data_IF_432221933130
#
_entry.id   IF_432221933130
#
_cell.length_a   1.000
_cell.length_b   1.000
_cell.length_c   1.000
_cell.angle_alpha   90.00
_cell.angle_beta   90.00
_cell.angle_gamma   90.00
#
_symmetry.space_group_name_H-M   'P 1'
#
loop_
_entity.id
_entity.type
_entity.pdbx_description
1 polymer ?
#
# COMPACT_ATOMS: atom_id res chain seq x y z
N UNK A 1 2.95 11.90 -18.69
CA UNK A 1 3.07 11.08 -20.28
C UNK A 1 4.12 11.08 -21.19
N UNK A 2 4.96 12.39 -21.67
CA UNK A 2 6.15 12.59 -22.32
C UNK A 2 7.01 11.43 -21.67
N UNK A 3 7.58 12.30 -21.03
CA UNK A 3 8.65 11.59 -19.53
C UNK A 3 8.83 9.96 -19.90
N UNK A 4 7.29 9.20 -19.47
CA UNK A 4 7.04 7.70 -20.21
C UNK A 4 7.41 7.29 -21.12
N UNK A 5 7.02 8.08 -21.95
CA UNK A 5 7.17 7.82 -23.94
C UNK A 5 8.50 8.05 -24.30
N UNK A 6 9.25 8.80 -23.45
CA UNK A 6 10.55 9.01 -23.85
C UNK A 6 11.59 7.87 -23.41
N UNK A 7 11.22 7.48 -22.20
CA UNK A 7 11.91 6.33 -21.16
C UNK A 7 11.49 4.95 -21.71
N UNK A 8 10.11 4.87 -22.41
CA UNK A 8 9.79 3.41 -23.08
C UNK A 8 10.41 3.27 -24.45
N UNK A 9 10.81 4.66 -25.31
CA UNK A 9 10.58 4.20 -26.50
C UNK A 9 9.76 4.12 -27.51
N UNK A 10 8.15 4.70 -26.86
CA UNK A 10 6.56 4.64 -27.12
C UNK A 10 6.49 5.63 -27.31
N UNK A 11 5.64 5.57 -28.45
CA UNK A 11 4.75 6.95 -28.94
C UNK A 11 3.45 7.41 -27.53
N UNK A 12 3.52 8.73 -27.55
CA UNK A 12 2.25 9.39 -26.50
C UNK A 12 1.36 8.82 -26.25
N UNK A 13 1.04 8.57 -27.68
CA UNK A 13 -0.96 8.16 -27.66
C UNK A 13 -0.83 6.23 -27.25
N UNK A 14 0.22 5.81 -27.65
CA UNK A 14 0.38 4.74 -27.16
C UNK A 14 0.73 4.50 -26.03
N UNK A 15 1.29 5.57 -24.90
CA UNK A 15 1.12 5.67 -23.53
C UNK A 15 0.31 5.58 -22.93
N UNK A 16 -0.66 6.66 -23.61
CA UNK A 16 -2.08 7.26 -23.12
C UNK A 16 -2.68 6.19 -23.19
N UNK A 17 -2.67 5.51 -23.84
CA UNK A 17 -4.03 4.13 -24.20
C UNK A 17 -3.76 2.81 -23.24
N UNK A 18 -2.42 3.13 -22.88
CA UNK A 18 -2.03 1.91 -22.44
C UNK A 18 -2.60 2.58 -20.57
N UNK A 19 -2.03 3.65 -20.16
CA UNK A 19 -2.93 4.23 -18.79
C UNK A 19 -4.18 3.66 -18.97
N UNK A 20 -5.02 4.51 -19.78
CA UNK A 20 -6.70 4.11 -19.83
C UNK A 20 -6.84 2.83 -19.79
N UNK A 21 -6.29 1.93 -20.43
CA UNK A 21 -6.56 0.30 -20.10
C UNK A 21 -5.97 -0.24 -18.66
N UNK A 22 -5.04 0.74 -17.57
CA UNK A 22 -4.88 0.07 -16.52
C UNK A 22 -5.83 0.89 -15.44
N UNK A 23 -6.55 2.14 -16.04
CA UNK A 23 -7.68 2.96 -14.95
C UNK A 23 -8.49 2.49 -15.11
N UNK A 24 -9.09 1.52 -16.21
CA UNK A 24 -10.65 0.45 -16.64
C UNK A 24 -9.93 -1.14 -15.98
N UNK A 25 -9.04 -1.40 -15.68
CA UNK A 25 -8.77 -2.94 -14.98
C UNK A 25 -9.08 -2.70 -13.73
N UNK A 26 -9.98 -3.39 -13.43
CA UNK A 26 -10.28 -3.58 -11.48
C UNK A 26 -8.79 -3.95 -10.90
N UNK A 27 -8.25 -5.09 -10.78
CA UNK A 27 -6.66 -5.36 -10.76
C UNK A 27 -5.91 -4.26 -10.55
N UNK A 28 -5.76 -3.56 -11.31
CA UNK A 28 -4.82 -1.91 -11.15
C UNK A 28 -5.18 -1.03 -10.53
N UNK A 29 -4.52 -0.18 -9.93
CA UNK A 29 -4.84 0.46 -8.83
C UNK A 29 -3.63 1.66 -8.77
N UNK A 30 -3.85 2.91 -9.23
CA UNK A 30 -3.35 3.95 -9.28
C UNK A 30 -3.08 4.55 -7.76
N UNK A 31 -1.42 4.68 -7.07
CA UNK A 31 -1.75 5.46 -5.48
C UNK A 31 -0.35 6.42 -5.43
N UNK A 32 -0.57 6.94 -4.99
CA UNK A 32 0.81 7.94 -4.16
C UNK A 32 1.28 7.10 -2.94
N UNK A 33 2.60 7.37 -3.06
CA UNK A 33 3.26 6.61 -2.07
C UNK A 33 4.26 7.77 -1.67
N UNK A 34 3.94 7.93 -1.09
CA UNK A 34 4.99 9.07 -0.25
C UNK A 34 6.25 8.32 0.65
N UNK A 35 7.27 9.42 0.66
CA UNK A 35 8.31 8.53 0.87
C UNK A 35 8.54 8.95 1.95
N UNK A 36 8.20 8.34 3.33
CA UNK A 36 8.43 8.96 5.03
C UNK A 36 9.80 9.79 5.47
N UNK A 37 10.87 9.48 4.98
CA UNK A 37 11.99 10.32 5.11
C UNK A 37 12.16 11.69 4.24
N UNK A 38 10.84 11.62 3.68
CA UNK A 38 10.94 13.29 2.57
C UNK A 38 9.94 14.27 4.20
N UNK A 39 9.40 14.01 4.94
CA UNK A 39 8.33 14.03 6.11
C UNK A 39 8.99 14.66 7.22
N UNK A 40 10.21 15.87 7.04
CA UNK A 40 10.74 16.22 7.89
C UNK A 40 9.89 16.33 9.43
N UNK A 41 8.40 16.29 9.45
CA UNK A 41 7.42 16.68 10.53
C UNK A 41 7.23 15.71 10.87
N UNK A 42 7.65 14.21 10.17
CA UNK A 42 6.00 13.25 11.03
C UNK A 42 6.91 12.59 11.25
N UNK A 43 6.32 11.62 11.85
CA UNK A 43 6.81 10.05 12.23
C UNK A 43 5.78 9.28 11.44
N UNK A 44 6.32 8.19 11.15
CA UNK A 44 6.33 7.62 10.23
C UNK A 44 5.89 5.66 11.03
N UNK A 45 5.11 5.27 11.22
CA UNK A 45 4.83 4.26 11.79
C UNK A 45 3.87 3.07 11.08
N UNK A 46 3.94 1.67 11.78
CA UNK A 46 3.07 0.94 11.15
C UNK A 46 2.22 0.29 12.68
N UNK A 47 1.02 0.25 12.21
CA UNK A 47 -0.08 -0.31 13.57
C UNK A 47 -0.41 -1.28 12.82
N UNK A 48 -0.61 -2.50 13.96
CA UNK A 48 -1.10 -3.36 13.42
C UNK A 48 -2.39 -3.93 14.52
N UNK A 49 -3.91 -3.75 13.57
CA UNK A 49 -4.84 -4.56 14.59
C UNK A 49 -5.37 -5.72 14.29
N UNK A 50 -5.83 -6.95 15.06
CA UNK A 50 -6.31 -7.73 15.27
C UNK A 50 -7.75 -7.38 15.30
N UNK A 51 -8.46 -7.81 14.34
CA UNK A 51 -9.87 -8.16 14.14
C UNK A 51 -10.63 -9.39 14.09
N UNK A 52 -11.84 -9.20 15.07
CA UNK A 52 -12.07 -10.54 15.11
C UNK A 52 -13.67 -10.69 14.61
N UNK A 53 -14.19 -9.75 13.90
CA UNK A 53 -15.29 -10.07 12.93
C UNK A 53 -15.12 -9.40 11.45
N UNK A 54 -15.72 -8.83 11.11
CA UNK A 54 -15.72 -8.22 9.67
C UNK A 54 -14.59 -7.21 9.55
N UNK A 55 -13.45 -8.23 8.55
CA UNK A 55 -12.34 -7.11 8.63
C UNK A 55 -11.82 -6.20 7.96
N UNK A 56 -13.64 -6.66 6.55
CA UNK A 56 -13.03 -5.26 5.32
C UNK A 56 -14.35 -4.30 5.65
N UNK A 57 -15.36 -4.43 6.42
CA UNK A 57 -16.22 -3.12 7.47
C UNK A 57 -15.39 -2.41 8.14
N UNK A 58 -14.46 -3.39 8.96
CA UNK A 58 -13.49 -2.33 9.95
C UNK A 58 -12.79 -1.36 9.13
N UNK A 59 -12.06 -1.80 8.02
CA UNK A 59 -10.92 -1.52 7.15
C UNK A 59 -11.66 -0.32 6.92
N UNK A 60 -13.14 -0.38 6.19
CA UNK A 60 -13.65 0.98 5.65
C UNK A 60 -13.71 2.14 6.47
N UNK A 61 -13.94 1.53 7.88
CA UNK A 61 -14.31 2.43 8.70
C UNK A 61 -13.40 3.17 8.75
N UNK A 62 -11.99 2.38 9.38
CA UNK A 62 -10.96 2.92 9.96
C UNK A 62 -10.07 3.84 8.48
N UNK A 63 -10.38 3.47 7.17
CA UNK A 63 -9.90 4.33 6.19
C UNK A 63 -10.60 5.83 6.08
N UNK A 64 -11.97 5.31 6.64
CA UNK A 64 -12.96 6.65 6.78
C UNK A 64 -12.59 7.92 7.37
N UNK A 65 -12.29 7.11 8.90
CA UNK A 65 -11.62 7.93 9.94
C UNK A 65 -10.04 8.79 9.86
N UNK A 66 -9.33 7.99 8.81
CA UNK A 66 -8.14 8.13 9.56
C UNK A 66 -7.41 8.46 7.90
N UNK A 67 -8.04 7.90 7.39
CA UNK A 67 -7.62 7.77 5.76
C UNK A 67 -6.35 8.83 5.14
N UNK A 68 -6.59 10.18 5.54
CA UNK A 68 -5.17 10.79 5.68
C UNK A 68 -4.31 10.91 6.21
N UNK A 69 -4.20 10.07 7.02
CA UNK A 69 -2.81 9.67 8.02
C UNK A 69 -2.34 8.43 6.99
N UNK A 70 -2.90 7.98 6.11
CA UNK A 70 -1.90 6.72 5.48
C UNK A 70 -1.20 7.38 4.65
N UNK A 71 0.41 6.64 4.90
CA UNK A 71 1.31 7.01 3.60
C UNK A 71 1.79 5.70 2.41
N UNK A 72 1.07 4.80 2.82
CA UNK A 72 0.64 3.50 2.54
C UNK A 72 -0.91 2.54 2.40
N UNK A 73 -1.23 2.16 1.46
CA UNK A 73 -2.34 0.94 1.47
C UNK A 73 -2.52 0.12 2.55
N UNK A 74 -3.02 0.12 3.32
CA UNK A 74 -3.27 -0.67 4.48
C UNK A 74 -3.45 -2.57 3.69
N UNK A 75 -2.56 -3.35 4.31
CA UNK A 75 -2.82 -4.41 4.47
C UNK A 75 -3.49 -5.46 4.84
N UNK A 76 -4.26 -6.55 4.57
CA UNK A 76 -4.64 -7.09 5.66
C UNK A 76 -4.28 -9.08 4.98
N UNK A 77 -4.40 -9.61 6.30
CA UNK A 77 -4.01 -10.70 6.14
C UNK A 77 -4.83 -11.62 7.36
N UNK A 78 -5.98 -12.51 7.02
CA UNK A 78 -6.77 -12.96 7.71
C UNK A 78 -7.68 -12.07 8.64
N UNK A 79 -7.28 -12.24 10.08
CA UNK A 79 -7.55 -11.61 11.14
C UNK A 79 -6.49 -10.32 11.66
N UNK A 80 -5.48 -10.09 10.87
CA UNK A 80 -4.83 -8.82 11.09
C UNK A 80 -4.51 -7.38 9.53
N UNK A 81 -5.04 -5.98 10.29
CA UNK A 81 -4.74 -5.39 9.47
C UNK A 81 -3.57 -4.66 9.67
N UNK A 82 -2.50 -4.41 9.10
CA UNK A 82 -1.42 -3.59 8.98
C UNK A 82 -1.77 -2.13 8.15
N UNK A 83 -1.48 -0.94 9.07
CA UNK A 83 -2.05 0.36 8.50
C UNK A 83 -0.48 1.19 8.93
N UNK A 84 -0.73 1.56 7.53
CA UNK A 84 1.33 2.44 7.35
C UNK A 84 0.96 3.86 7.44
N UNK A 85 1.03 4.48 8.55
CA UNK A 85 0.30 5.87 9.44
C UNK A 85 1.39 6.73 9.37
N UNK A 86 1.39 8.04 9.27
CA UNK A 86 2.28 9.18 9.78
C UNK A 86 1.52 9.58 10.82
N UNK A 87 2.35 10.33 12.03
CA UNK A 87 1.58 11.68 12.76
C UNK A 87 2.65 12.48 13.19
N UNK A 88 2.42 13.76 13.83
CA UNK A 88 3.26 14.67 13.81
C UNK A 88 4.04 14.63 14.90
N UNK A 89 3.59 13.40 16.32
CA UNK A 89 4.88 13.17 17.35
C UNK A 89 3.94 11.55 17.65
N UNK A 90 4.54 11.07 18.88
CA UNK A 90 4.65 9.82 19.28
C UNK A 90 3.33 9.44 19.69
N UNK A 91 2.89 10.95 20.89
CA UNK A 91 1.81 11.07 21.41
C UNK A 91 0.37 11.15 20.82
N UNK A 92 0.41 11.42 19.53
CA UNK A 92 -0.79 11.74 18.66
C UNK A 92 -0.56 10.01 17.81
N UNK A 93 0.33 9.33 17.55
CA UNK A 93 0.24 8.20 16.99
C UNK A 93 -0.59 6.88 18.30
N UNK A 94 -0.27 7.43 19.26
CA UNK A 94 -1.30 7.15 20.67
C UNK A 94 -2.22 6.59 20.44
N UNK A 95 -2.61 8.06 20.31
CA UNK A 95 -3.74 8.33 20.41
C UNK A 95 -4.67 7.80 19.16
N UNK A 96 -4.45 7.93 18.12
CA UNK A 96 -4.99 7.12 17.09
C UNK A 96 -4.56 5.61 17.05
N UNK A 97 -4.13 4.99 17.70
CA UNK A 97 -4.19 3.27 18.56
C UNK A 97 -5.05 3.58 18.91
N UNK A 98 -5.76 3.96 20.30
CA UNK A 98 -6.48 3.95 21.76
C UNK A 98 -7.26 4.02 20.25
N UNK A 99 -7.97 5.33 19.44
CA UNK A 99 -9.57 5.21 18.93
C UNK A 99 -9.49 4.17 17.89
N UNK A 100 -8.56 3.46 17.03
CA UNK A 100 -8.87 2.57 16.40
C UNK A 100 -8.86 1.05 17.31
N UNK A 101 -8.46 1.21 18.11
CA UNK A 101 -8.73 -0.01 19.49
C UNK A 101 -10.11 -0.30 20.02
N UNK A 102 -11.17 1.22 19.81
CA UNK A 102 -12.53 1.54 20.45
C UNK A 102 -13.02 1.11 19.45
N UNK A 103 -12.77 0.46 18.45
CA UNK A 103 -14.00 0.04 17.35
C UNK A 103 -14.23 -1.14 17.47
N UNK A 104 -15.26 -1.57 17.40
CA UNK A 104 -16.22 -2.29 18.06
C UNK A 104 -15.63 -3.82 16.67
N UNK A 105 -14.90 -4.73 17.51
CA UNK A 105 -14.27 -5.74 16.64
C UNK A 105 -12.93 -5.90 16.43
N UNK A 106 -12.00 -4.82 16.92
CA UNK A 106 -11.27 -4.91 17.24
C UNK A 106 -10.89 -4.92 18.57
N UNK A 107 -10.02 -6.43 18.65
CA UNK A 107 -9.55 -7.31 20.03
C UNK A 107 -8.49 -6.21 20.71
N UNK A 108 -7.23 -5.99 19.72
CA UNK A 108 -5.45 -5.77 19.66
C UNK A 108 -4.94 -4.92 18.90
N UNK A 109 -4.27 -3.95 19.55
CA UNK A 109 -3.75 -2.81 18.48
C UNK A 109 -2.27 -2.87 19.08
N UNK A 110 -1.40 -3.02 18.04
CA UNK A 110 0.12 -2.52 18.51
C UNK A 110 1.01 -1.56 17.79
N UNK A 111 1.92 -0.58 18.01
CA UNK A 111 1.82 0.49 17.06
C UNK A 111 4.03 -0.18 16.60
N UNK A 112 3.92 -0.14 15.90
CA UNK A 112 5.70 -0.43 15.42
C UNK A 112 6.75 1.37 14.46
N UNK A 113 7.24 2.08 15.47
CA UNK A 113 8.01 2.72 15.05
C UNK A 113 9.38 2.36 14.27
N UNK A 114 9.56 2.21 12.64
CA UNK A 114 10.24 1.89 12.05
C UNK A 114 12.37 2.37 12.00
N UNK A 115 13.21 1.69 12.96
CA UNK A 115 14.19 2.46 12.68
C UNK A 115 14.71 3.47 11.49
N UNK A 116 14.01 2.20 10.02
CA UNK A 116 14.86 2.36 9.01
C UNK A 116 13.82 2.06 8.04
N UNK A 117 13.10 2.97 7.08
CA UNK A 117 12.52 2.57 5.95
C UNK A 117 13.17 2.67 4.79
N UNK A 118 12.88 1.10 3.98
CA UNK A 118 13.74 1.31 2.71
C UNK A 118 12.41 1.07 2.04
N UNK A 119 12.52 2.63 1.03
CA UNK A 119 11.62 1.69 -0.60
C UNK A 119 12.43 1.44 -1.07
N UNK A 120 11.77 0.58 -2.09
CA UNK A 120 12.83 -0.35 -3.42
C UNK A 120 12.78 0.37 -4.33
N UNK A 121 13.21 1.65 -4.44
CA UNK A 121 12.89 2.12 -5.80
C UNK A 121 13.04 1.50 -7.17
N UNK A 122 13.08 0.73 -7.45
CA UNK A 122 13.10 -0.39 -8.69
C UNK A 122 12.62 -1.41 -8.42
N UNK A 123 11.83 -1.88 -7.29
CA UNK A 123 11.30 -3.06 -7.33
C UNK A 123 10.04 -3.96 -8.43
N UNK A 124 9.57 -2.65 -9.03
CA UNK A 124 8.59 -2.29 -9.97
C UNK A 124 9.49 -3.11 -11.47
N UNK A 125 10.59 -1.78 -11.83
CA UNK A 125 11.30 -2.06 -13.10
C UNK A 125 12.14 -3.72 -12.73
N UNK A 126 12.47 -4.06 -11.82
CA UNK A 126 12.67 -5.22 -11.94
C UNK A 126 11.94 -6.73 -11.83
N UNK A 127 10.41 -6.54 -11.18
CA UNK A 127 9.43 -7.50 -11.74
C UNK A 127 9.15 -8.10 -12.30
N UNK A 128 9.05 -6.27 -13.59
CA UNK A 128 8.35 -6.39 -14.81
C UNK A 128 9.47 -7.02 -15.82
N UNK A 129 10.88 -6.53 -15.22
CA UNK A 129 11.88 -7.98 -16.14
C UNK A 129 12.04 -9.13 -16.03
N UNK A 130 11.46 -9.00 -14.69
CA UNK A 130 11.50 -10.89 -14.23
C UNK A 130 10.03 -12.01 -14.79
N UNK A 131 8.99 -10.55 -14.76
CA UNK A 131 7.79 -11.16 -15.50
C UNK A 131 8.26 -11.62 -16.87
N UNK A 132 9.08 -10.36 -17.83
CA UNK A 132 8.97 -10.80 -19.16
C UNK A 132 9.86 -11.79 -19.42
N UNK A 133 10.76 -12.56 -18.61
CA UNK A 133 11.43 -13.35 -18.57
C UNK A 133 11.34 -14.79 -18.01
N UNK A 134 9.97 -14.81 -17.49
CA UNK A 134 8.88 -16.24 -17.27
C UNK A 134 8.07 -15.99 -17.91
N UNK A 135 7.93 -15.88 -19.09
CA UNK A 135 7.03 -15.89 -20.15
C UNK A 135 7.45 -16.66 -21.00
N UNK A 136 9.33 -16.82 -20.95
CA UNK A 136 9.51 -18.10 -20.93
C UNK A 136 9.62 -19.32 -20.56
N UNK A 137 9.13 -19.13 -19.54
CA UNK A 137 9.35 -20.67 -18.53
C UNK A 137 7.79 -20.84 -18.41
N UNK A 138 7.13 -21.33 -19.53
CA UNK A 138 5.35 -22.37 -19.28
C UNK A 138 5.55 -23.06 -18.54
N UNK A 139 5.22 -22.11 -17.11
CA UNK A 139 5.12 -22.99 -15.91
C UNK A 139 3.83 -23.20 -16.26
N UNK A 140 2.56 -24.58 -16.46
CA UNK A 140 1.08 -24.21 -16.67
C UNK A 140 0.41 -24.18 -15.15
N UNK A 141 -0.08 -23.07 -14.54
CA UNK A 141 -1.16 -22.53 -13.43
C UNK A 141 -1.64 -23.51 -12.69
N UNK A 142 -1.62 -24.68 -13.49
CA UNK A 142 -2.50 -25.95 -12.47
C UNK A 142 -2.11 -26.44 -11.32
N UNK A 143 -1.25 -26.37 -10.84
CA UNK A 143 -0.35 -27.26 -9.62
C UNK A 143 -0.26 -25.92 -8.45
N UNK A 144 -1.55 -25.34 -8.24
CA UNK A 144 -1.53 -24.62 -6.96
C UNK A 144 -3.24 -24.65 -6.42
N UNK A 145 -3.22 -25.95 -5.99
CA UNK A 145 -4.87 -26.32 -5.45
C UNK A 145 -4.64 -26.96 -4.71
#
# INVERSE_FOLDING_TARGET
IDVIAKSTKLSTKTVTRTIEKFETNPAVQFTIIYDPKKLEKFIAFALIAMVQSDIKKIKDEIETSFGDYFWQVPVTAKELLVLFMYSDNIYNADVMRHKIKEIDGVAFTEVFFPKKITMPTNWISNSIKNASRSEKLHVPIKQII
#
